data_IF_347137562139
#
_entry.id   IF_347137562139
#
_cell.length_a   1.000
_cell.length_b   1.000
_cell.length_c   1.000
_cell.angle_alpha   90.00
_cell.angle_beta   90.00
_cell.angle_gamma   90.00
#
_symmetry.space_group_name_H-M   'P 1'
#
loop_
_entity.id
_entity.type
_entity.pdbx_description
1 polymer ?
#
# COMPACT_ATOMS: atom_id res chain seq x y z
N UNK A 1 -22.81 89.97 -51.45
CA UNK A 1 -23.11 88.98 -50.68
C UNK A 1 -24.12 87.48 -50.88
N UNK A 2 -23.89 86.67 -51.36
CA UNK A 2 -23.30 85.59 -51.30
C UNK A 2 -24.37 84.78 -50.42
N UNK A 3 -25.35 83.85 -50.85
CA UNK A 3 -25.70 82.56 -50.25
C UNK A 3 -24.82 81.23 -51.43
N UNK A 4 -23.85 80.80 -51.82
CA UNK A 4 -24.45 79.37 -52.78
C UNK A 4 -24.84 78.18 -51.70
N UNK A 5 -25.49 77.79 -53.45
CA UNK A 5 -26.27 76.55 -52.98
C UNK A 5 -25.90 75.25 -52.87
N UNK A 6 -26.93 74.37 -51.32
CA UNK A 6 -25.89 73.56 -51.22
C UNK A 6 -26.69 72.40 -51.93
N UNK A 7 -25.73 71.93 -53.07
CA UNK A 7 -25.47 70.71 -53.75
C UNK A 7 -25.66 69.41 -52.67
N UNK A 8 -26.32 68.69 -53.25
CA UNK A 8 -26.91 67.20 -52.42
C UNK A 8 -25.93 66.21 -53.04
N UNK A 9 -24.71 65.61 -52.38
CA UNK A 9 -23.94 64.49 -52.44
C UNK A 9 -24.82 63.64 -52.17
N UNK A 10 -25.10 62.82 -52.80
CA UNK A 10 -25.56 61.36 -52.13
C UNK A 10 -24.45 60.14 -52.79
N UNK A 11 -23.58 60.47 -52.20
CA UNK A 11 -22.53 59.59 -52.02
C UNK A 11 -22.53 58.25 -50.80
N UNK A 12 -23.10 57.05 -51.83
CA UNK A 12 -23.42 56.01 -51.27
C UNK A 12 -22.27 55.33 -50.19
N UNK A 13 -23.16 55.14 -48.79
CA UNK A 13 -22.36 54.34 -47.78
C UNK A 13 -22.98 53.01 -47.83
N UNK A 14 -23.01 52.26 -48.44
CA UNK A 14 -22.87 50.93 -48.48
C UNK A 14 -21.43 50.48 -48.40
N UNK A 15 -20.95 50.66 -47.24
CA UNK A 15 -19.96 49.39 -47.07
C UNK A 15 -20.38 49.00 -46.02
N UNK A 16 -21.36 47.78 -46.09
CA UNK A 16 -21.56 46.15 -45.41
C UNK A 16 -21.40 46.60 -43.96
N UNK A 17 -22.17 46.94 -43.73
CA UNK A 17 -22.00 46.46 -41.82
C UNK A 17 -22.50 45.10 -41.72
N UNK A 18 -21.77 43.91 -42.20
CA UNK A 18 -22.34 42.56 -42.13
C UNK A 18 -21.93 42.32 -40.18
N UNK A 19 -23.11 42.76 -39.32
CA UNK A 19 -23.14 42.20 -38.34
C UNK A 19 -23.12 40.77 -38.50
N UNK A 20 -21.62 40.20 -37.85
CA UNK A 20 -21.69 38.90 -37.70
C UNK A 20 -22.42 38.19 -36.35
N UNK A 21 -23.56 37.98 -36.03
CA UNK A 21 -24.03 37.31 -34.74
C UNK A 21 -22.83 36.33 -34.25
N UNK A 22 -22.86 36.13 -32.74
CA UNK A 22 -21.95 35.79 -32.11
C UNK A 22 -21.66 34.37 -32.61
N UNK A 23 -22.83 33.78 -32.86
CA UNK A 23 -22.88 32.28 -33.45
C UNK A 23 -21.98 32.21 -34.81
N UNK A 24 -21.88 32.51 -35.73
CA UNK A 24 -20.89 32.86 -36.78
C UNK A 24 -19.24 31.94 -35.66
N UNK A 25 -18.84 33.42 -34.77
CA UNK A 25 -17.49 32.92 -33.93
C UNK A 25 -17.34 31.40 -33.53
N UNK A 26 -18.36 31.14 -33.18
CA UNK A 26 -18.49 29.63 -32.33
C UNK A 26 -18.32 28.59 -33.65
N UNK A 27 -19.22 28.63 -34.31
CA UNK A 27 -18.60 27.51 -35.68
C UNK A 27 -17.40 27.96 -36.77
N UNK A 28 -16.79 29.12 -36.95
CA UNK A 28 -15.50 29.00 -36.67
C UNK A 28 -14.59 28.70 -35.47
N UNK A 29 -14.93 28.56 -34.07
CA UNK A 29 -14.14 27.59 -33.44
C UNK A 29 -14.57 26.55 -33.35
N UNK A 30 -15.76 25.64 -33.46
CA UNK A 30 -16.21 24.74 -33.70
C UNK A 30 -15.79 23.30 -34.71
N UNK A 31 -15.17 23.92 -36.07
CA UNK A 31 -14.80 23.54 -37.05
C UNK A 31 -13.15 22.59 -36.66
N UNK A 32 -12.29 23.90 -36.32
CA UNK A 32 -10.85 22.98 -36.44
C UNK A 32 -10.92 22.38 -34.97
N UNK A 33 -11.58 22.81 -33.94
CA UNK A 33 -12.22 22.17 -32.72
C UNK A 33 -12.66 20.41 -32.56
N UNK A 34 -13.39 20.61 -34.13
CA UNK A 34 -14.35 19.09 -34.12
C UNK A 34 -13.07 18.50 -35.01
N UNK A 35 -12.28 18.98 -36.09
CA UNK A 35 -11.24 18.45 -36.20
C UNK A 35 -9.54 18.37 -35.51
N UNK A 36 -9.74 19.00 -34.89
CA UNK A 36 -8.77 18.75 -33.45
C UNK A 36 -9.06 17.51 -32.79
N UNK A 37 -10.27 17.55 -32.46
CA UNK A 37 -10.72 16.27 -31.94
C UNK A 37 -10.69 14.75 -32.55
N UNK A 38 -11.22 15.04 -33.91
CA UNK A 38 -11.04 14.08 -34.69
C UNK A 38 -9.53 13.48 -34.48
N UNK A 39 -8.70 14.22 -35.12
CA UNK A 39 -7.38 13.90 -35.00
C UNK A 39 -6.79 13.55 -33.92
N UNK A 40 -6.85 14.09 -32.79
CA UNK A 40 -6.75 12.75 -31.33
C UNK A 40 -7.28 11.65 -31.14
N UNK A 41 -8.92 11.09 -31.19
CA UNK A 41 -9.25 10.29 -31.58
C UNK A 41 -8.80 9.39 -32.30
N UNK A 42 -8.54 9.57 -33.38
CA UNK A 42 -7.90 8.18 -34.31
C UNK A 42 -6.61 8.18 -33.58
N UNK A 43 -6.38 6.64 -33.80
CA UNK A 43 -5.29 5.57 -34.02
C UNK A 43 -5.12 5.66 -35.55
N UNK A 44 -3.15 5.95 -35.45
CA UNK A 44 -3.02 5.44 -37.01
C UNK A 44 -2.40 4.11 -37.26
N UNK A 45 -2.45 3.70 -35.94
CA UNK A 45 -1.79 2.00 -35.75
C UNK A 45 -3.16 0.87 -35.67
N UNK A 46 -3.41 0.27 -35.70
CA UNK A 46 -4.57 -0.68 -35.60
C UNK A 46 -4.26 -2.05 -34.19
N UNK A 47 -3.44 -1.42 -33.73
CA UNK A 47 -3.12 -2.24 -32.45
C UNK A 47 -3.17 -1.43 -31.36
N UNK A 48 -2.81 -0.12 -31.62
CA UNK A 48 -2.73 1.09 -30.46
C UNK A 48 -3.74 1.82 -29.69
N UNK A 49 -3.72 2.04 -28.79
CA UNK A 49 -4.94 2.81 -27.81
C UNK A 49 -4.68 3.90 -28.51
N UNK A 50 -6.06 4.56 -28.85
CA UNK A 50 -5.89 6.12 -28.96
C UNK A 50 -5.41 6.88 -27.91
N UNK A 51 -4.65 7.86 -28.04
CA UNK A 51 -4.02 8.99 -27.17
C UNK A 51 -5.21 9.44 -26.00
N UNK A 52 -6.61 9.53 -26.33
CA UNK A 52 -6.84 9.79 -25.12
C UNK A 52 -7.34 8.50 -24.07
N UNK A 53 -7.46 7.49 -24.81
CA UNK A 53 -7.56 6.34 -24.06
C UNK A 53 -6.48 6.04 -23.07
N UNK A 54 -5.53 6.40 -23.46
CA UNK A 54 -3.90 6.00 -22.76
C UNK A 54 -3.76 7.00 -21.49
N UNK A 55 -4.61 8.28 -21.84
CA UNK A 55 -4.15 9.46 -20.80
C UNK A 55 -5.41 8.77 -19.83
N UNK A 56 -6.74 8.83 -19.82
CA UNK A 56 -7.91 7.95 -19.18
C UNK A 56 -7.00 6.61 -18.72
N UNK A 57 -6.17 5.88 -18.89
CA UNK A 57 -6.08 4.65 -18.68
C UNK A 57 -4.89 5.15 -17.72
N UNK A 58 -4.15 6.12 -17.84
CA UNK A 58 -3.15 6.76 -17.13
C UNK A 58 -3.29 7.31 -15.79
N UNK A 59 -4.57 7.70 -15.65
CA UNK A 59 -5.48 8.13 -14.55
C UNK A 59 -5.85 7.34 -13.84
N UNK A 60 -6.76 6.52 -14.40
CA UNK A 60 -7.28 5.46 -13.85
C UNK A 60 -6.31 4.42 -13.08
N UNK A 61 -5.09 3.98 -13.75
CA UNK A 61 -4.34 3.14 -12.91
C UNK A 61 -3.41 3.88 -11.81
N UNK A 62 -3.05 5.46 -12.13
CA UNK A 62 -2.99 6.49 -10.87
C UNK A 62 -3.63 6.33 -9.39
N UNK A 63 -5.42 5.98 -9.83
CA UNK A 63 -6.48 6.13 -8.74
C UNK A 63 -6.61 4.71 -8.08
N UNK A 64 -6.28 3.74 -9.03
CA UNK A 64 -6.51 2.49 -8.41
C UNK A 64 -5.23 2.38 -7.81
N UNK A 65 -4.10 2.21 -7.82
CA UNK A 65 -2.61 2.73 -6.99
C UNK A 65 -2.82 3.59 -5.91
N UNK A 66 -3.56 4.84 -5.63
CA UNK A 66 -4.09 5.49 -4.54
C UNK A 66 -5.04 4.67 -3.55
N UNK A 67 -6.00 3.66 -4.47
CA UNK A 67 -6.74 3.07 -3.37
C UNK A 67 -6.63 2.20 -2.86
N UNK A 68 -5.30 1.46 -3.58
CA UNK A 68 -4.85 -0.07 -3.05
C UNK A 68 -3.92 0.13 -2.09
N UNK A 69 -3.34 1.69 -2.18
CA UNK A 69 -2.74 1.98 -0.69
C UNK A 69 -3.19 2.26 0.35
N UNK A 70 -4.80 2.47 0.00
CA UNK A 70 -5.53 3.27 1.33
C UNK A 70 -6.12 1.88 1.73
N UNK A 71 -6.45 1.56 0.55
CA UNK A 71 -7.23 -0.12 1.24
C UNK A 71 -5.70 -0.79 2.54
N UNK A 72 -5.01 -1.20 2.17
CA UNK A 72 -3.98 -1.46 2.69
C UNK A 72 -3.44 -1.21 3.88
N UNK A 73 -3.89 0.39 3.95
CA UNK A 73 -3.82 1.14 5.77
C UNK A 73 -4.90 1.42 6.21
N UNK A 74 -5.98 0.91 5.34
CA UNK A 74 -6.84 0.24 6.24
C UNK A 74 -6.94 -0.91 7.10
N UNK A 75 -6.51 -1.79 6.12
CA UNK A 75 -6.90 -3.26 6.43
C UNK A 75 -5.65 -3.01 8.00
N UNK A 76 -4.23 -2.68 7.79
CA UNK A 76 -3.52 -2.60 8.80
C UNK A 76 -3.94 -2.20 9.92
N UNK A 77 -4.90 -1.06 9.96
CA UNK A 77 -5.56 -0.16 11.10
C UNK A 77 -6.00 -0.75 12.11
N UNK A 78 -6.83 -1.54 11.35
CA UNK A 78 -8.35 -2.27 11.58
C UNK A 78 -7.65 -3.99 12.31
N UNK A 79 -6.47 -4.65 11.43
CA UNK A 79 -6.10 -5.66 12.12
C UNK A 79 -5.36 -5.20 13.22
N UNK A 80 -4.49 -4.05 13.46
CA UNK A 80 -3.48 -3.43 14.55
C UNK A 80 -4.75 -2.84 15.47
N UNK A 81 -6.29 -2.52 15.86
CA UNK A 81 -7.12 -2.51 15.91
C UNK A 81 -7.49 -3.72 16.68
N UNK A 82 -8.04 -4.82 16.13
CA UNK A 82 -8.17 -6.20 16.47
C UNK A 82 -7.00 -6.68 17.83
N UNK A 83 -5.55 -6.66 17.28
CA UNK A 83 -4.80 -7.36 17.62
C UNK A 83 -4.86 -6.73 19.51
N UNK A 84 -4.83 -5.27 19.38
CA UNK A 84 -5.04 -4.66 20.55
C UNK A 84 -6.08 -4.74 21.77
N UNK A 85 -7.09 -4.87 21.15
CA UNK A 85 -8.52 -5.52 21.73
C UNK A 85 -8.03 -7.01 22.66
N UNK A 86 -7.32 -7.97 21.44
CA UNK A 86 -7.02 -8.94 22.32
C UNK A 86 -5.67 -9.58 23.35
N UNK A 87 -4.90 -7.87 22.85
CA UNK A 87 -3.96 -8.14 24.10
C UNK A 87 -4.48 -7.42 25.53
N UNK A 88 -5.20 -6.94 25.32
CA UNK A 88 -5.74 -5.73 26.96
C UNK A 88 -6.63 -6.54 27.46
N UNK A 89 -6.95 -7.88 26.70
CA UNK A 89 -8.31 -8.79 27.42
C UNK A 89 -7.43 -10.25 27.52
N UNK A 90 -6.66 -10.28 27.34
CA UNK A 90 -5.60 -11.71 27.80
C UNK A 90 -4.81 -11.30 28.94
N UNK A 91 -4.76 -12.35 29.56
CA UNK A 91 -3.73 -12.09 31.08
C UNK A 91 -2.49 -12.62 30.29
N UNK A 92 -1.62 -11.41 30.83
CA UNK A 92 0.00 -11.83 30.27
C UNK A 92 0.44 -12.40 30.65
N UNK A 93 1.48 -12.78 29.63
CA UNK A 93 2.34 -14.18 30.24
C UNK A 93 3.65 -13.50 31.07
N UNK A 94 3.93 -13.69 32.82
CA UNK A 94 4.69 -13.18 33.44
C UNK A 94 6.07 -13.93 32.66
N UNK A 95 5.87 -14.38 32.06
CA UNK A 95 7.25 -15.01 31.82
C UNK A 95 7.68 -16.41 30.63
N UNK A 96 8.47 -16.07 29.78
CA UNK A 96 8.17 -16.57 28.20
C UNK A 96 9.66 -17.61 27.94
N UNK A 97 9.36 -18.56 28.56
CA UNK A 97 10.92 -19.31 28.61
C UNK A 97 11.80 -19.15 27.10
N UNK A 98 12.70 -19.10 26.72
CA UNK A 98 13.68 -18.54 25.85
C UNK A 98 13.97 -20.20 25.56
N UNK A 99 13.74 -20.18 24.68
CA UNK A 99 14.66 -21.72 23.88
C UNK A 99 15.89 -21.93 23.79
N UNK A 100 17.20 -20.88 23.76
CA UNK A 100 18.58 -20.65 23.37
C UNK A 100 19.05 -19.61 24.85
N UNK A 101 19.36 -20.20 26.32
CA UNK A 101 19.34 -19.23 27.07
C UNK A 101 20.82 -18.23 26.90
N UNK A 102 21.86 -19.07 26.15
CA UNK A 102 23.14 -18.61 25.87
C UNK A 102 23.07 -17.24 24.78
N UNK A 103 22.08 -17.17 24.32
CA UNK A 103 21.58 -15.72 23.20
C UNK A 103 21.66 -14.41 24.71
N UNK A 104 20.95 -14.63 25.72
CA UNK A 104 21.02 -13.65 26.56
C UNK A 104 22.71 -12.95 27.15
N UNK A 105 23.54 -13.91 26.59
CA UNK A 105 24.77 -13.56 26.71
C UNK A 105 26.08 -13.15 25.45
N UNK A 106 25.05 -13.54 24.19
CA UNK A 106 25.71 -13.05 23.11
C UNK A 106 25.83 -11.55 22.52
N UNK A 107 26.54 -11.00 23.62
CA UNK A 107 26.86 -9.41 22.89
C UNK A 107 28.01 -9.36 21.99
N UNK A 108 28.50 -7.98 21.55
CA UNK A 108 29.64 -7.74 21.03
C UNK A 108 30.73 -7.60 21.81
N UNK A 109 32.14 -8.71 21.61
CA UNK A 109 33.01 -9.26 22.33
C UNK A 109 34.16 -7.74 22.77
N UNK A 110 34.05 -6.57 22.12
CA UNK A 110 35.05 -5.76 21.94
C UNK A 110 34.19 -4.79 22.59
N UNK A 111 34.99 -3.72 23.00
CA UNK A 111 34.37 -2.06 23.62
C UNK A 111 32.97 -2.19 24.58
N UNK A 112 32.96 -3.31 25.27
CA UNK A 112 31.73 -3.15 26.38
C UNK A 112 32.08 -2.55 27.73
N UNK A 113 32.09 -1.37 27.98
CA UNK A 113 32.08 -0.67 29.12
C UNK A 113 31.68 -2.21 30.71
N UNK A 114 32.25 -2.15 31.32
CA UNK A 114 32.48 -2.68 32.88
C UNK A 114 31.17 -2.72 33.21
N UNK A 115 30.48 -3.48 33.82
CA UNK A 115 29.07 -3.48 34.29
C UNK A 115 27.51 -3.08 33.37
N UNK A 116 27.69 -2.99 31.92
CA UNK A 116 26.94 -3.24 31.27
C UNK A 116 26.26 -4.36 31.21
N UNK A 117 26.60 -5.65 31.22
CA UNK A 117 25.91 -6.55 31.14
C UNK A 117 25.17 -6.80 32.24
N UNK A 118 24.03 -7.90 32.18
CA UNK A 118 23.41 -7.92 33.29
C UNK A 118 23.89 -9.86 33.58
N UNK A 119 23.83 -9.76 35.16
CA UNK A 119 24.39 -11.21 35.49
C UNK A 119 23.50 -11.88 35.55
N UNK A 120 23.35 -12.99 34.18
CA UNK A 120 22.23 -13.92 33.99
C UNK A 120 22.21 -15.28 34.31
N UNK A 121 23.60 -15.61 35.31
CA UNK A 121 24.22 -16.80 35.22
C UNK A 121 22.92 -17.84 36.11
N UNK A 122 22.15 -17.20 36.89
CA UNK A 122 21.43 -17.89 37.53
C UNK A 122 20.05 -18.45 37.04
N UNK A 123 19.92 -17.70 35.58
CA UNK A 123 18.68 -18.09 34.69
C UNK A 123 19.52 -19.25 33.81
N UNK A 124 20.62 -19.05 33.54
CA UNK A 124 21.30 -20.05 32.83
C UNK A 124 21.81 -21.67 33.40
N UNK A 125 21.97 -21.45 35.33
CA UNK A 125 21.77 -22.35 36.57
C UNK A 125 20.21 -23.05 35.89
N UNK A 126 18.79 -22.56 35.78
CA UNK A 126 17.68 -22.87 35.91
C UNK A 126 17.79 -23.66 34.78
N UNK A 127 18.02 -23.08 33.60
CA UNK A 127 17.79 -23.84 32.22
C UNK A 127 18.67 -25.14 32.12
N UNK A 128 20.03 -24.74 32.45
CA UNK A 128 20.77 -26.28 32.52
C UNK A 128 20.68 -27.30 33.59
N UNK A 129 19.75 -26.96 34.50
CA UNK A 129 19.26 -27.94 35.23
C UNK A 129 17.74 -28.93 34.40
N UNK A 130 17.17 -28.08 34.40
CA UNK A 130 15.60 -28.36 33.24
C UNK A 130 16.15 -29.35 32.42
N UNK A 131 17.34 -28.65 31.24
CA UNK A 131 17.83 -30.04 30.47
C UNK A 131 18.61 -31.09 30.82
N UNK A 132 19.27 -30.83 32.04
CA UNK A 132 19.61 -32.26 32.65
C UNK A 132 18.58 -33.10 32.68
N UNK A 133 17.41 -32.93 33.46
CA UNK A 133 16.47 -33.58 34.33
C UNK A 133 15.38 -33.95 32.89
N UNK A 134 15.38 -33.41 31.98
CA UNK A 134 14.72 -33.41 30.79
C UNK A 134 15.39 -34.45 30.22
N UNK A 135 16.67 -34.82 30.23
CA UNK A 135 17.96 -35.84 29.37
C UNK A 135 17.74 -37.26 30.14
N UNK A 136 17.67 -36.87 31.38
CA UNK A 136 17.86 -38.30 32.85
C UNK A 136 16.01 -38.45 32.47
N UNK A 137 14.89 -37.75 32.22
CA UNK A 137 13.70 -38.62 31.85
C UNK A 137 13.72 -39.28 30.81
N UNK A 138 14.31 -38.76 29.52
CA UNK A 138 14.38 -39.57 28.37
C UNK A 138 15.48 -40.84 28.64
N UNK A 139 16.42 -40.58 28.55
CA UNK A 139 17.01 -41.52 29.47
C UNK A 139 16.94 -43.01 29.89
N UNK A 140 15.91 -42.90 30.84
CA UNK A 140 15.42 -43.62 31.76
C UNK A 140 13.50 -44.17 31.18
N UNK A 141 13.64 -43.50 30.26
CA UNK A 141 12.31 -43.64 29.42
C UNK A 141 12.94 -44.61 28.56
N UNK A 142 13.96 -44.78 27.58
CA UNK A 142 14.81 -45.13 26.86
C UNK A 142 15.25 -46.37 27.69
N UNK A 143 15.39 -46.58 28.63
CA UNK A 143 16.07 -47.84 29.00
C UNK A 143 14.69 -48.53 29.76
N UNK A 144 13.35 -47.89 29.72
CA UNK A 144 12.51 -48.89 30.10
C UNK A 144 11.14 -49.28 28.79
N UNK A 145 12.37 -48.51 27.87
CA UNK A 145 11.68 -48.89 26.36
C UNK A 145 9.79 -48.50 26.08
N UNK A 146 10.03 -47.36 27.13
CA UNK A 146 8.56 -46.45 27.02
C UNK A 146 8.35 -45.05 26.56
N UNK A 147 9.61 -44.68 25.61
CA UNK A 147 9.51 -43.58 24.78
C UNK A 147 8.29 -43.70 24.31
N UNK A 148 7.69 -42.13 24.11
CA UNK A 148 6.51 -41.95 23.07
C UNK A 148 6.59 -42.05 21.30
N UNK A 149 8.07 -41.78 21.60
CA UNK A 149 8.69 -41.97 19.98
C UNK A 149 8.57 -43.53 19.18
N UNK A 150 8.34 -44.82 20.05
CA UNK A 150 8.49 -45.49 19.76
C UNK A 150 7.67 -46.90 20.09
N UNK A 151 6.43 -46.12 20.45
CA UNK A 151 5.17 -46.84 21.11
C UNK A 151 4.29 -46.60 19.88
N UNK A 152 3.09 -47.26 19.87
CA UNK A 152 2.36 -47.71 18.81
C UNK A 152 1.41 -46.49 19.08
N UNK A 153 0.82 -46.08 17.96
CA UNK A 153 -0.32 -44.97 17.66
C UNK A 153 -1.60 -45.61 18.80
N UNK A 154 -1.81 -44.46 19.78
CA UNK A 154 -3.24 -45.05 20.33
C UNK A 154 -4.19 -43.73 19.57
N UNK A 155 -5.23 -44.74 19.26
CA UNK A 155 -6.12 -43.88 18.51
C UNK A 155 -7.06 -42.97 20.24
N UNK A 156 -7.12 -42.28 19.76
CA UNK A 156 -8.21 -41.62 21.33
C UNK A 156 -9.58 -42.26 20.51
N UNK A 157 -10.10 -42.88 21.90
CA UNK A 157 -11.26 -43.02 22.12
C UNK A 157 -11.79 -42.48 22.66
N UNK A 158 -13.82 -41.62 22.62
CA UNK A 158 -14.07 -41.04 23.63
C UNK A 158 -14.69 -42.05 24.44
N UNK A 159 -15.07 -41.71 26.05
CA UNK A 159 -15.27 -41.84 27.20
C UNK A 159 -16.70 -41.32 26.90
#
# INVERSE_FOLDING_TARGET
MSTPLRCHSYTAHILTQLHVQSGFWYTLAAVPLAWGLYAVSRSDDPNAAPLLTRLIDKYTEAQEKWTARNDLHVRMIEKAGSDRVLFMNSAPDEHVPVRFPESLTDCAPYNVPAGSQVNVQKVLEKYRRENNEDNERKLEALRNGTINSEQPFQRFSPN
#
